data_IF_937508726875
#
_entry.id   IF_937508726875
#
_cell.length_a   1.000
_cell.length_b   1.000
_cell.length_c   1.000
_cell.angle_alpha   90.00
_cell.angle_beta   90.00
_cell.angle_gamma   90.00
#
_symmetry.space_group_name_H-M   'P 1'
#
loop_
_entity.id
_entity.type
_entity.pdbx_description
1 polymer ?
#
# COMPACT_ATOMS: atom_id res chain seq x y z
N UNK A 1 35.10 -43.56 26.32
CA UNK A 1 34.00 -42.73 25.49
C UNK A 1 33.67 -43.54 24.51
N UNK A 2 32.29 -43.36 24.73
CA UNK A 2 31.52 -44.19 23.33
C UNK A 2 31.32 -42.95 22.92
N UNK A 3 32.01 -43.55 21.15
CA UNK A 3 32.35 -42.46 19.73
C UNK A 3 30.93 -42.57 19.06
N UNK A 4 30.68 -41.23 18.40
CA UNK A 4 29.21 -41.30 17.53
C UNK A 4 29.78 -42.63 16.22
N UNK A 5 28.56 -43.11 16.08
CA UNK A 5 28.76 -44.09 14.78
C UNK A 5 28.65 -43.35 13.84
N UNK A 6 29.40 -43.66 12.22
CA UNK A 6 28.93 -43.24 11.32
C UNK A 6 27.57 -42.64 10.55
N UNK A 7 26.86 -43.81 10.90
CA UNK A 7 25.54 -43.34 10.42
C UNK A 7 24.57 -42.76 11.27
N UNK A 8 24.81 -42.51 12.58
CA UNK A 8 24.57 -41.35 13.37
C UNK A 8 24.94 -40.03 13.35
N UNK A 9 26.39 -39.56 12.77
CA UNK A 9 26.54 -38.90 11.97
C UNK A 9 25.81 -37.83 10.84
N UNK A 10 25.58 -38.78 9.94
CA UNK A 10 25.43 -39.23 8.67
C UNK A 10 23.59 -38.72 8.26
N UNK A 11 23.07 -39.30 9.82
CA UNK A 11 21.51 -38.49 9.93
C UNK A 11 21.27 -37.16 10.64
N UNK A 12 22.24 -36.68 11.35
CA UNK A 12 22.71 -35.56 12.22
C UNK A 12 22.55 -34.54 10.91
N UNK A 13 23.94 -34.65 9.80
CA UNK A 13 24.14 -33.93 9.06
C UNK A 13 23.38 -33.72 8.06
N UNK A 14 22.06 -34.92 7.70
CA UNK A 14 21.14 -34.81 6.57
C UNK A 14 20.28 -33.70 7.58
N UNK A 15 19.64 -33.60 8.79
CA UNK A 15 18.45 -33.03 9.59
C UNK A 15 19.14 -31.70 9.45
N UNK A 16 20.47 -31.48 9.90
CA UNK A 16 20.69 -29.79 10.17
C UNK A 16 21.04 -29.24 8.30
N UNK A 17 21.05 -30.01 7.46
CA UNK A 17 20.65 -29.68 6.25
C UNK A 17 19.50 -29.17 5.47
N UNK A 18 18.55 -30.21 6.08
CA UNK A 18 17.20 -29.95 5.59
C UNK A 18 16.71 -29.15 6.44
N UNK A 19 16.55 -28.62 8.01
CA UNK A 19 16.20 -27.83 8.84
C UNK A 19 16.76 -26.22 8.38
N UNK A 20 18.46 -26.24 7.11
CA UNK A 20 18.73 -25.22 7.24
C UNK A 20 18.17 -24.59 6.04
N UNK A 21 17.45 -25.29 4.95
CA UNK A 21 16.87 -24.88 3.75
C UNK A 21 15.48 -24.32 4.00
N UNK A 22 14.71 -25.18 4.81
CA UNK A 22 13.58 -24.50 5.86
C UNK A 22 13.79 -22.95 6.61
N UNK A 23 15.05 -22.59 7.29
CA UNK A 23 15.57 -21.55 7.99
C UNK A 23 15.06 -20.20 6.91
N UNK A 24 16.29 -20.47 5.54
CA UNK A 24 16.83 -19.84 4.95
C UNK A 24 15.42 -19.13 4.16
N UNK A 25 14.34 -20.11 3.80
CA UNK A 25 13.30 -19.87 2.93
C UNK A 25 12.36 -18.75 4.37
N UNK A 26 12.04 -19.01 5.46
CA UNK A 26 11.66 -18.47 6.69
C UNK A 26 12.12 -17.25 6.80
N UNK A 27 13.11 -16.78 6.99
CA UNK A 27 14.33 -15.52 7.40
C UNK A 27 14.07 -14.38 6.35
N UNK A 28 13.97 -14.97 4.74
CA UNK A 28 13.84 -14.33 3.61
C UNK A 28 12.06 -13.72 3.64
N UNK A 29 11.28 -14.45 3.76
CA UNK A 29 9.86 -13.78 4.03
C UNK A 29 9.61 -12.90 5.46
N UNK A 30 10.53 -13.08 6.27
CA UNK A 30 10.59 -12.30 7.73
C UNK A 30 11.53 -10.73 7.62
N UNK A 31 12.33 -11.11 6.53
CA UNK A 31 13.22 -9.43 5.90
C UNK A 31 12.11 -8.70 5.14
N UNK A 32 11.24 -9.09 4.11
CA UNK A 32 10.30 -8.73 3.29
C UNK A 32 9.27 -8.43 4.03
N UNK A 33 8.71 -8.87 5.47
CA UNK A 33 7.86 -8.33 6.09
C UNK A 33 8.05 -6.92 6.83
N UNK A 34 9.42 -6.97 7.60
CA UNK A 34 10.10 -5.95 8.06
C UNK A 34 9.84 -5.17 7.12
N UNK A 35 11.03 -4.56 6.12
CA UNK A 35 10.75 -3.52 5.33
C UNK A 35 9.58 -3.10 4.84
N UNK A 36 8.96 -3.72 4.45
CA UNK A 36 7.03 -3.29 4.51
C UNK A 36 6.57 -2.80 5.25
N UNK A 37 6.68 -3.19 6.61
CA UNK A 37 6.31 -2.89 7.63
C UNK A 37 6.61 -1.43 8.12
N UNK A 38 8.05 -0.94 7.82
CA UNK A 38 8.89 0.05 8.01
C UNK A 38 8.22 0.99 6.91
N UNK A 39 7.87 0.40 5.45
CA UNK A 39 7.36 1.61 4.50
C UNK A 39 6.19 2.21 4.77
N UNK A 40 5.68 1.54 5.70
CA UNK A 40 4.22 1.74 6.10
C UNK A 40 4.11 2.24 7.14
N UNK A 41 4.86 2.51 8.15
CA UNK A 41 5.30 3.35 9.05
C UNK A 41 5.87 4.71 8.75
N UNK A 42 6.69 4.22 7.75
CA UNK A 42 7.37 6.23 7.02
C UNK A 42 6.49 6.79 5.96
N UNK A 43 5.41 5.96 5.43
CA UNK A 43 4.42 6.39 4.63
C UNK A 43 3.19 7.34 5.76
N UNK A 44 3.19 6.46 6.84
CA UNK A 44 2.09 7.45 7.34
C UNK A 44 2.90 8.74 8.57
N UNK A 45 4.22 8.40 8.88
CA UNK A 45 5.20 9.57 9.50
C UNK A 45 4.80 10.77 8.52
N UNK A 46 5.11 10.22 7.01
CA UNK A 46 5.11 11.86 5.81
C UNK A 46 3.29 12.07 5.87
N UNK A 47 2.69 11.43 5.60
CA UNK A 47 1.58 11.59 5.94
C UNK A 47 0.78 12.17 6.84
N UNK A 48 0.82 12.30 8.11
CA UNK A 48 1.03 12.73 9.25
C UNK A 48 1.66 14.61 9.50
N UNK A 49 2.37 14.37 8.79
CA UNK A 49 3.04 15.64 8.99
C UNK A 49 2.58 16.99 7.23
N UNK A 50 2.44 15.88 6.36
CA UNK A 50 1.96 16.63 4.71
C UNK A 50 0.36 16.91 5.11
N UNK A 51 0.10 16.65 5.92
CA UNK A 51 -1.70 17.10 6.48
C UNK A 51 -1.17 18.18 8.03
N UNK A 52 -0.19 18.15 8.31
CA UNK A 52 -0.21 18.93 9.33
C UNK A 52 0.78 20.68 8.40
N UNK A 53 1.33 20.22 7.35
CA UNK A 53 1.32 21.31 6.45
C UNK A 53 0.42 22.02 5.56
N UNK A 54 -0.70 21.39 5.29
CA UNK A 54 -1.43 21.85 4.58
C UNK A 54 -2.33 22.38 5.33
N UNK A 55 -2.86 22.15 7.05
CA UNK A 55 -3.07 22.76 7.54
C UNK A 55 -3.03 24.43 7.75
N UNK A 56 -1.55 24.57 7.97
CA UNK A 56 -1.06 25.73 8.23
C UNK A 56 -0.50 26.85 6.54
N UNK A 57 -0.87 26.23 5.70
CA UNK A 57 -0.52 27.04 4.23
C UNK A 57 -1.61 26.55 3.37
N UNK A 58 -3.08 26.33 3.73
CA UNK A 58 -4.35 25.57 2.43
C UNK A 58 -4.02 24.66 1.58
N UNK A 59 -2.74 24.33 1.62
CA UNK A 59 -1.92 23.31 0.42
C UNK A 59 -0.92 22.58 0.76
N UNK A 60 -1.39 21.38 0.15
CA UNK A 60 -0.04 19.82 -0.06
C UNK A 60 0.92 20.66 -0.65
N UNK A 61 2.69 20.06 0.27
CA UNK A 61 3.51 20.39 -0.22
C UNK A 61 3.84 19.78 -1.40
N UNK A 62 4.75 20.53 -2.73
CA UNK A 62 5.45 20.45 -3.60
C UNK A 62 6.26 19.02 -3.54
N UNK A 63 6.48 18.16 -4.68
CA UNK A 63 7.42 17.16 -4.58
C UNK A 63 8.75 16.74 -3.89
N UNK A 64 9.05 18.66 -3.68
CA UNK A 64 10.66 18.93 -2.95
C UNK A 64 10.62 18.65 -2.28
N UNK A 65 9.76 19.08 -1.39
CA UNK A 65 10.06 19.13 0.28
C UNK A 65 9.52 17.14 0.71
N UNK A 66 9.36 16.83 -0.19
CA UNK A 66 8.51 15.59 0.02
C UNK A 66 9.64 14.62 -0.34
N UNK A 67 10.98 15.07 -0.13
CA UNK A 67 12.10 14.01 -0.64
C UNK A 67 12.50 13.57 0.62
N UNK A 68 13.03 12.28 0.27
CA UNK A 68 14.13 11.37 1.31
C UNK A 68 15.80 12.33 1.00
N UNK A 69 16.28 13.03 1.68
CA UNK A 69 18.10 13.32 1.65
C UNK A 69 18.57 13.51 2.72
N UNK A 70 19.71 12.51 3.03
CA UNK A 70 20.17 12.27 4.01
C UNK A 70 20.64 14.35 4.75
N UNK A 71 20.78 15.23 4.04
CA UNK A 71 21.08 16.13 4.77
C UNK A 71 20.55 17.69 4.49
N UNK A 72 18.73 16.97 4.15
CA UNK A 72 17.85 17.99 4.00
C UNK A 72 16.98 18.25 5.15
N UNK A 73 16.27 19.32 5.16
CA UNK A 73 15.91 19.70 6.64
C UNK A 73 14.10 19.64 5.71
N UNK A 74 13.91 18.43 5.75
CA UNK A 74 12.69 17.64 5.60
C UNK A 74 11.54 18.63 4.67
N UNK A 75 10.64 18.01 5.82
CA UNK A 75 9.28 19.01 5.74
C UNK A 75 9.04 19.80 7.49
N UNK A 76 10.08 20.79 7.64
CA UNK A 76 10.23 21.09 9.14
C UNK A 76 9.25 22.62 8.67
N UNK A 77 8.87 22.77 10.16
CA UNK A 77 8.73 22.09 11.30
C UNK A 77 8.06 20.85 11.40
N UNK A 78 7.00 20.38 10.66
CA UNK A 78 6.17 19.14 10.87
C UNK A 78 7.01 17.90 10.66
N UNK A 79 8.01 17.33 10.30
CA UNK A 79 9.32 16.53 9.83
C UNK A 79 10.32 16.95 9.75
N UNK A 80 11.21 16.52 10.73
CA UNK A 80 12.67 16.98 10.54
C UNK A 80 13.23 15.98 9.43
N UNK A 81 13.30 14.81 9.11
CA UNK A 81 13.34 14.32 7.93
C UNK A 81 12.22 13.58 7.39
N UNK A 82 12.75 13.30 5.66
CA UNK A 82 11.72 12.57 5.47
C UNK A 82 12.55 10.99 5.20
N UNK A 83 11.91 9.96 6.07
CA UNK A 83 12.25 8.67 5.52
C UNK A 83 12.34 8.05 4.32
N UNK A 84 13.54 7.40 4.22
CA UNK A 84 13.84 6.63 2.75
C UNK A 84 13.48 5.45 2.96
N UNK A 85 12.97 4.76 1.79
CA UNK A 85 13.13 3.39 1.43
C UNK A 85 13.63 2.94 2.26
N UNK A 86 13.95 1.89 2.80
CA UNK A 86 14.43 0.66 3.94
C UNK A 86 15.20 -0.34 2.94
N UNK A 87 15.05 -0.38 2.08
CA UNK A 87 15.50 -1.31 0.90
C UNK A 87 16.56 -0.52 -0.57
N UNK A 88 15.81 0.40 -1.09
CA UNK A 88 16.59 1.30 -2.02
C UNK A 88 16.96 2.80 -1.56
N UNK A 89 17.02 2.88 -0.17
CA UNK A 89 17.02 3.87 0.21
C UNK A 89 16.63 5.31 -0.59
N UNK A 90 16.06 4.94 -1.77
CA UNK A 90 15.27 6.39 -2.26
C UNK A 90 14.12 6.80 -1.37
N UNK A 91 13.43 8.10 -2.28
CA UNK A 91 12.37 8.49 -1.85
C UNK A 91 10.75 7.26 -1.93
N UNK A 92 10.14 7.97 -1.28
CA UNK A 92 8.68 7.01 -1.99
C UNK A 92 8.28 8.31 -2.82
N UNK A 93 7.42 7.38 -3.86
CA UNK A 93 6.69 8.84 -5.28
C UNK A 93 6.00 9.48 -4.85
N UNK A 94 6.27 10.50 -4.79
CA UNK A 94 5.16 11.69 -4.19
C UNK A 94 4.24 12.25 -5.31
N UNK A 95 2.83 11.73 -5.25
CA UNK A 95 1.94 12.40 -7.16
C UNK A 95 1.12 13.42 -6.26
N UNK A 96 0.91 14.74 -6.88
CA UNK A 96 0.27 15.49 -6.38
C UNK A 96 -0.30 16.25 -7.59
N UNK A 97 -1.62 16.98 -7.93
CA UNK A 97 -2.02 17.87 -8.19
C UNK A 97 -1.24 18.78 -9.02
N UNK A 98 -1.25 18.96 -10.28
CA UNK A 98 -0.06 19.92 -10.97
C UNK A 98 -0.98 21.22 -10.99
N UNK A 99 -0.51 21.97 -9.23
CA UNK A 99 -0.48 23.09 -9.16
C UNK A 99 0.39 23.63 -8.26
N UNK A 100 0.77 25.24 -8.34
CA UNK A 100 1.77 25.62 -7.08
C UNK A 100 0.89 25.83 -5.74
N UNK A 101 -0.17 25.06 -5.69
CA UNK A 101 -0.98 25.09 -4.53
C UNK A 101 -1.70 23.84 -4.47
N UNK A 102 -1.26 22.69 -4.21
CA UNK A 102 -2.26 21.37 -4.98
C UNK A 102 -2.67 21.07 -3.76
N UNK A 103 -4.41 20.57 -3.74
CA UNK A 103 -4.94 20.47 -3.14
C UNK A 103 -5.21 18.81 -2.48
N UNK A 104 -4.49 17.78 -3.51
CA UNK A 104 -4.39 16.40 -3.06
C UNK A 104 -3.06 16.26 -3.24
N UNK A 105 -2.58 14.81 -2.87
CA UNK A 105 -1.73 13.88 -2.69
C UNK A 105 -1.31 12.72 -3.07
N UNK A 106 -1.11 12.13 -3.22
CA UNK A 106 -0.60 10.69 -2.65
C UNK A 106 1.14 10.32 -2.82
N UNK A 107 0.99 9.01 -1.95
CA UNK A 107 2.45 9.02 -1.67
C UNK A 107 2.34 6.96 -1.96
N UNK A 108 3.22 6.59 -3.03
CA UNK A 108 3.05 5.33 -3.50
C UNK A 108 4.69 4.45 -2.69
N UNK A 109 4.46 3.49 -2.56
CA UNK A 109 5.34 2.16 -2.75
C UNK A 109 5.33 0.65 -3.20
N UNK A 110 6.23 0.12 -3.23
CA UNK A 110 6.30 -1.48 -3.49
C UNK A 110 6.55 -2.63 -2.77
N UNK A 111 5.43 -2.93 -2.12
CA UNK A 111 5.59 -4.40 -1.57
C UNK A 111 6.42 -5.37 -1.71
N UNK A 112 6.87 -6.26 -0.86
CA UNK A 112 7.94 -7.56 -1.39
C UNK A 112 6.94 -8.40 -1.22
N UNK A 113 6.34 -8.67 -0.03
CA UNK A 113 5.33 -9.37 0.37
C UNK A 113 3.72 -8.91 -0.38
N UNK A 114 3.85 -9.67 -1.30
CA UNK A 114 2.31 -10.18 -1.98
C UNK A 114 1.32 -10.44 -1.11
N UNK A 115 1.39 -11.32 0.03
CA UNK A 115 0.18 -11.74 1.09
C UNK A 115 0.37 -10.68 1.73
N UNK A 116 0.80 -9.63 1.84
CA UNK A 116 0.64 -8.55 2.89
C UNK A 116 -1.03 -8.10 2.89
N UNK A 117 -1.91 -7.55 3.95
CA UNK A 117 -3.51 -7.44 3.91
C UNK A 117 -3.67 -5.92 3.26
N UNK A 118 -2.33 -5.45 2.87
CA UNK A 118 -2.47 -4.40 2.80
C UNK A 118 -2.46 -4.03 0.74
N UNK A 119 -2.01 -5.09 0.41
CA UNK A 119 -1.63 -5.21 -0.95
C UNK A 119 -2.69 -4.43 -1.92
N UNK A 120 -2.36 -3.54 -2.77
CA UNK A 120 -3.94 -3.38 -3.19
C UNK A 120 -3.41 -3.97 -4.88
N UNK A 121 -2.78 -4.27 -5.35
CA UNK A 121 -2.54 -4.81 -6.41
C UNK A 121 -1.51 -3.72 -7.41
N UNK A 122 -1.17 -4.07 -8.75
CA UNK A 122 -0.12 -3.04 -9.59
C UNK A 122 -1.35 -1.95 -9.83
N UNK A 123 -0.29 -0.27 -9.73
CA UNK A 123 -1.02 0.79 -9.41
C UNK A 123 -0.18 1.61 -9.35
N UNK A 124 -0.75 2.77 -9.87
CA UNK A 124 -0.17 4.36 -10.13
C UNK A 124 1.22 4.21 -10.90
N UNK A 125 2.11 5.36 -11.83
CA UNK A 125 2.30 5.30 -12.65
C UNK A 125 3.08 4.01 -13.38
N UNK A 126 2.83 3.61 -14.67
CA UNK A 126 2.85 2.48 -15.90
C UNK A 126 3.21 1.15 -14.53
N UNK A 127 1.90 0.92 -13.39
CA UNK A 127 1.91 0.20 -12.58
C UNK A 127 3.29 -0.22 -11.80
N UNK A 128 3.78 0.64 -11.32
CA UNK A 128 5.08 0.08 -11.02
C UNK A 128 5.20 -0.06 -9.08
N UNK A 129 4.19 0.41 -8.62
CA UNK A 129 3.85 0.28 -7.37
C UNK A 129 2.19 -0.81 -6.88
N UNK A 130 2.57 -0.72 -5.58
CA UNK A 130 1.59 -1.93 -5.15
C UNK A 130 0.73 -1.25 -4.11
N UNK A 131 1.36 -0.07 -3.27
CA UNK A 131 0.52 0.40 -2.22
C UNK A 131 0.05 1.87 -2.56
N UNK A 132 -0.17 2.57 -1.84
CA UNK A 132 -0.66 3.81 -1.50
C UNK A 132 -1.10 4.59 -0.55
N UNK A 133 -1.12 5.59 0.00
CA UNK A 133 -1.75 6.70 0.66
C UNK A 133 -1.84 7.98 0.93
N UNK A 134 -2.54 8.75 0.68
CA UNK A 134 -2.91 10.11 0.47
C UNK A 134 -3.88 10.77 1.20
N UNK A 135 -3.87 11.91 0.73
CA UNK A 135 -5.06 12.79 1.21
C UNK A 135 -6.61 12.47 0.99
N UNK A 136 -7.70 12.76 1.76
CA UNK A 136 -8.56 12.41 1.87
C UNK A 136 -9.73 12.50 0.67
N UNK A 137 -9.16 13.61 -0.19
CA UNK A 137 -9.61 13.97 -1.35
C UNK A 137 -8.67 13.55 -2.64
N UNK A 138 -7.93 12.79 -2.49
CA UNK A 138 -7.15 12.42 -3.74
C UNK A 138 -7.87 11.72 -4.23
N UNK A 139 -7.71 11.73 -5.59
CA UNK A 139 -8.56 10.87 -7.01
C UNK A 139 -8.10 9.30 -6.52
N UNK A 140 -8.50 8.34 -6.65
CA UNK A 140 -8.39 7.32 -6.80
C UNK A 140 -7.18 6.40 -7.57
N UNK A 141 -5.74 6.47 -7.75
CA UNK A 141 -4.87 5.89 -8.84
C UNK A 141 -5.32 4.84 -9.35
N UNK A 142 -5.37 5.73 -11.02
CA UNK A 142 -6.16 4.86 -11.91
C UNK A 142 -5.05 3.15 -12.22
N UNK A 143 -5.27 2.15 -11.44
CA UNK A 143 -5.10 0.73 -11.86
C UNK A 143 -6.50 0.76 -13.40
N UNK A 144 -6.04 -0.41 -14.01
CA UNK A 144 -7.15 -0.52 -15.50
C UNK A 144 -8.62 -0.44 -15.04
N UNK A 145 -9.20 0.19 -16.26
CA UNK A 145 -10.59 0.38 -15.62
C UNK A 145 -11.45 -0.72 -15.03
N UNK A 146 -11.76 -0.55 -14.08
CA UNK A 146 -12.52 -1.78 -13.22
C UNK A 146 -13.55 -0.94 -13.51
N UNK A 147 -14.25 -1.53 -14.53
CA UNK A 147 -15.42 -1.03 -14.36
C UNK A 147 -16.98 -1.09 -13.02
N UNK A 148 -16.24 -1.69 -12.12
CA UNK A 148 -17.14 -1.95 -10.85
C UNK A 148 -16.76 -0.53 -9.96
N UNK A 149 -17.54 -0.44 -9.59
CA UNK A 149 -18.64 0.79 -8.19
C UNK A 149 -18.80 0.41 -7.26
N UNK A 150 -18.50 1.02 -6.02
CA UNK A 150 -18.78 0.51 -5.38
C UNK A 150 -18.74 1.91 -4.03
N UNK A 151 -19.91 1.78 -2.84
CA UNK A 151 -19.78 3.01 -2.18
C UNK A 151 -18.84 3.47 -0.67
N UNK A 152 -18.21 4.51 -1.21
CA UNK A 152 -17.68 5.04 0.25
C UNK A 152 -17.37 6.53 0.54
N UNK A 153 -18.17 6.26 1.88
CA UNK A 153 -18.50 7.55 3.03
C UNK A 153 -19.48 8.11 2.07
N UNK A 154 -20.71 7.29 1.04
CA UNK A 154 -21.84 7.84 0.88
C UNK A 154 -21.49 8.29 -0.53
N UNK A 155 -20.13 8.22 -1.07
CA UNK A 155 -20.15 8.58 -2.60
C UNK A 155 -19.80 7.33 -3.22
N UNK A 156 -20.23 7.36 -4.44
CA UNK A 156 -20.09 6.16 -5.34
C UNK A 156 -18.55 6.50 -6.22
N UNK A 157 -17.72 5.31 -5.84
CA UNK A 157 -16.65 5.40 -6.69
C UNK A 157 -16.20 4.07 -6.99
N UNK A 158 -14.98 4.37 -8.03
CA UNK A 158 -14.81 2.61 -8.26
C UNK A 158 -13.83 2.27 -7.51
N UNK A 159 -14.31 0.97 -7.20
CA UNK A 159 -13.38 -0.14 -6.74
C UNK A 159 -12.43 -0.89 -7.64
N UNK A 160 -11.44 -1.84 -6.82
CA UNK A 160 -10.47 -2.44 -7.49
C UNK A 160 -10.98 -3.68 -7.70
N UNK A 161 -10.52 -4.23 -8.59
CA UNK A 161 -10.51 -5.76 -8.96
C UNK A 161 -9.41 -6.43 -8.28
N UNK A 162 -9.71 -7.45 -6.91
CA UNK A 162 -9.21 -7.94 -5.85
C UNK A 162 -8.29 -9.16 -7.10
N UNK A 163 -7.24 -9.61 -7.51
CA UNK A 163 -6.48 -10.50 -8.01
C UNK A 163 -6.43 -11.94 -7.24
N UNK A 164 -6.40 -11.66 -6.04
CA UNK A 164 -6.27 -12.76 -5.24
C UNK A 164 -8.07 -13.16 -4.39
N UNK A 165 -9.01 -12.80 -4.65
CA UNK A 165 -10.47 -13.32 -4.87
C UNK A 165 -10.78 -13.24 -6.10
N UNK A 166 -11.19 -14.11 -7.10
CA UNK A 166 -11.48 -13.01 -8.47
C UNK A 166 -12.89 -12.42 -7.96
N UNK A 167 -13.09 -11.17 -8.42
CA UNK A 167 -14.01 -10.68 -7.68
C UNK A 167 -13.67 -8.80 -7.70
N UNK A 168 -14.73 -8.37 -7.64
CA UNK A 168 -14.29 -6.70 -6.96
C UNK A 168 -14.32 -6.75 -5.65
N UNK A 169 -13.81 -5.95 -4.73
CA UNK A 169 -13.52 -4.91 -3.66
C UNK A 169 -15.56 -4.84 -3.30
N UNK A 170 -16.08 -6.13 -2.44
CA UNK A 170 -17.51 -6.22 -2.94
C UNK A 170 -18.12 -5.78 -1.01
N UNK A 171 -17.20 -4.74 -0.73
CA UNK A 171 -17.61 -4.16 0.81
C UNK A 171 -17.51 -2.04 0.80
N UNK A 172 -18.32 -1.73 1.06
CA UNK A 172 -19.60 -2.10 1.19
C UNK A 172 -20.36 -2.04 -0.10
N UNK A 173 -21.08 -2.85 -0.42
CA UNK A 173 -22.22 -3.47 -1.66
C UNK A 173 -23.19 -2.57 -1.12
N UNK A 174 -24.23 -2.35 -2.72
CA UNK A 174 -25.31 -1.26 -2.84
C UNK A 174 -26.53 -1.79 -1.80
N UNK A 175 -26.34 -2.89 -0.93
CA UNK A 175 -27.19 -3.78 0.24
C UNK A 175 -27.10 -3.51 1.28
N UNK A 176 -25.83 -2.74 1.70
CA UNK A 176 -25.57 -1.59 3.01
C UNK A 176 -25.89 -0.62 3.53
N UNK A 177 -26.88 -0.92 4.74
CA UNK A 177 -27.19 0.16 5.02
C UNK A 177 -26.20 1.47 5.49
N UNK A 178 -24.99 1.39 5.34
CA UNK A 178 -24.33 2.36 4.83
C UNK A 178 -24.12 3.38 3.19
N UNK A 179 -24.56 2.52 2.07
CA UNK A 179 -24.55 2.58 1.14
C UNK A 179 -26.21 3.88 0.70
N UNK A 180 -27.28 3.67 1.50
CA UNK A 180 -28.30 4.42 0.81
C UNK A 180 -28.79 4.39 -0.43
N UNK A 181 -28.21 3.54 -1.43
CA UNK A 181 -28.62 3.10 -2.87
C UNK A 181 -28.12 4.16 -3.83
N UNK A 182 -26.85 4.87 -3.63
CA UNK A 182 -25.81 6.20 -3.77
C UNK A 182 -25.35 5.60 -5.33
N UNK A 183 -25.29 4.19 -5.09
CA UNK A 183 -24.47 3.35 -6.36
C UNK A 183 -25.26 2.68 -7.52
N UNK A 184 -26.48 3.20 -8.33
CA UNK A 184 -27.60 2.93 -8.82
C UNK A 184 -27.65 3.82 -10.48
N UNK A 185 -27.77 3.05 -11.60
CA UNK A 185 -28.05 3.71 -12.52
C UNK A 185 -29.42 4.33 -12.73
N UNK A 186 -29.33 5.74 -12.62
CA UNK A 186 -30.36 6.76 -12.76
C UNK A 186 -31.82 6.03 -14.08
N UNK A 187 -31.09 5.70 -14.71
CA UNK A 187 -32.69 5.64 -15.98
C UNK A 187 -33.29 4.02 -15.13
N UNK A 188 -32.72 3.08 -14.56
CA UNK A 188 -32.92 1.52 -14.45
C UNK A 188 -32.91 1.78 -12.91
N UNK A 189 -32.25 1.78 -11.93
CA UNK A 189 -32.53 1.96 -10.75
C UNK A 189 -32.02 1.04 -9.73
N UNK A 190 -31.33 -0.05 -11.05
CA UNK A 190 -30.55 -0.54 -10.70
C UNK A 190 -29.18 -0.71 -10.06
N UNK A 191 -28.33 -1.51 -9.60
CA UNK A 191 -26.92 -1.06 -8.74
C UNK A 191 -26.02 -1.10 -10.21
N UNK A 192 -25.44 -0.40 -10.37
CA UNK A 192 -23.79 0.17 -11.12
C UNK A 192 -22.44 -1.11 -11.12
N UNK A 193 -22.55 -1.78 -11.88
CA UNK A 193 -21.07 -2.90 -11.70
C UNK A 193 -20.90 -3.20 -10.75
N UNK A 194 -21.69 -3.75 -9.66
CA UNK A 194 -21.51 -4.02 -8.34
C UNK A 194 -21.34 -5.57 -8.46
N UNK A 195 -20.35 -5.98 -7.70
CA UNK A 195 -20.51 -7.25 -7.44
C UNK A 195 -21.61 -8.40 -6.74
N UNK A 196 -22.22 -8.63 -7.14
CA UNK A 196 -23.20 -10.14 -6.10
C UNK A 196 -22.54 -11.02 -5.14
N UNK A 197 -22.57 -10.61 -3.67
CA UNK A 197 -22.06 -12.44 -3.07
C UNK A 197 -22.91 -13.59 -3.84
N UNK A 198 -22.25 -14.33 -4.50
CA UNK A 198 -22.92 -15.69 -4.56
C UNK A 198 -22.41 -16.67 -3.38
#
# INVERSE_FOLDING_TARGET
MRGLTVTELMIVVVIIAFLALLAFWAVRTQVYKGFDARRKADIHRIKVAVEEYEKDHDCYPTPDLVVCKPQDTGLRPYLDKIPCDPRTNGSYYYDHENSSCPKWYRLYTAFENIKDSDYMGPLGPGNSFNYFSGSPNAPYPSAPPSNFYGCRSGVCVPILWNPTRPGAECDPNFGSSSCYGKCTDPNTGAPINECTQI
#
